data_IF_448504926756
#
_entry.id   IF_448504926756
#
_cell.length_a   1.000
_cell.length_b   1.000
_cell.length_c   1.000
_cell.angle_alpha   90.00
_cell.angle_beta   90.00
_cell.angle_gamma   90.00
#
_symmetry.space_group_name_H-M   'P 1'
#
loop_
_entity.id
_entity.type
_entity.pdbx_description
1 polymer ?
#
# COMPACT_ATOMS: atom_id res chain seq x y z
N UNK A 1 -60.37 -46.58 -39.81
CA UNK A 1 -61.20 -46.22 -38.29
C UNK A 1 -60.79 -44.83 -37.91
N UNK A 2 -61.88 -44.30 -37.90
CA UNK A 2 -61.40 -42.46 -37.33
C UNK A 2 -61.53 -41.97 -35.82
N UNK A 3 -60.70 -41.54 -35.36
CA UNK A 3 -60.92 -41.47 -33.94
C UNK A 3 -60.72 -39.84 -33.42
N UNK A 4 -61.78 -38.77 -33.10
CA UNK A 4 -61.82 -37.52 -33.40
C UNK A 4 -60.94 -37.23 -32.17
N UNK A 5 -60.45 -36.02 -31.63
CA UNK A 5 -59.65 -35.43 -31.08
C UNK A 5 -60.56 -34.22 -30.37
N UNK A 6 -61.32 -34.03 -29.22
CA UNK A 6 -61.63 -33.19 -28.74
C UNK A 6 -61.17 -32.43 -28.09
N UNK A 7 -60.87 -31.01 -28.65
CA UNK A 7 -60.34 -29.78 -27.99
C UNK A 7 -61.74 -29.08 -27.31
N UNK A 8 -60.77 -28.96 -25.56
CA UNK A 8 -61.61 -28.48 -24.96
C UNK A 8 -60.67 -26.80 -24.39
N UNK A 9 -61.29 -26.09 -24.80
CA UNK A 9 -60.52 -25.03 -24.52
C UNK A 9 -61.04 -24.50 -23.17
N UNK A 10 -60.18 -23.95 -22.51
CA UNK A 10 -60.06 -23.47 -21.46
C UNK A 10 -59.34 -22.17 -20.94
N UNK A 11 -60.29 -21.36 -21.07
CA UNK A 11 -59.96 -19.57 -21.05
C UNK A 11 -59.56 -19.62 -19.78
N UNK A 12 -58.03 -19.63 -19.24
CA UNK A 12 -57.44 -19.06 -18.13
C UNK A 12 -57.59 -17.20 -18.11
N UNK A 13 -58.28 -16.80 -17.68
CA UNK A 13 -57.71 -15.21 -17.25
C UNK A 13 -56.70 -14.84 -16.28
N UNK A 14 -55.45 -14.52 -16.86
CA UNK A 14 -54.81 -14.01 -16.00
C UNK A 14 -54.43 -13.01 -16.00
N UNK A 15 -54.29 -12.55 -14.56
CA UNK A 15 -54.91 -11.16 -13.98
C UNK A 15 -53.28 -10.68 -14.35
N UNK A 16 -54.08 -8.95 -14.86
CA UNK A 16 -52.84 -8.00 -15.73
C UNK A 16 -51.85 -7.46 -13.91
N UNK A 17 -50.94 -8.04 -13.85
CA UNK A 17 -50.13 -7.68 -12.82
C UNK A 17 -49.65 -6.14 -13.33
N UNK A 18 -49.90 -4.92 -12.77
CA UNK A 18 -49.50 -3.60 -13.00
C UNK A 18 -48.07 -3.60 -12.73
N UNK A 19 -47.11 -3.65 -13.37
CA UNK A 19 -45.42 -3.57 -13.52
C UNK A 19 -45.64 -2.22 -13.41
N UNK A 20 -45.38 -1.61 -12.02
CA UNK A 20 -45.05 0.00 -12.19
C UNK A 20 -43.44 -0.11 -12.28
N UNK A 21 -42.82 0.81 -13.40
CA UNK A 21 -41.88 0.89 -13.38
C UNK A 21 -40.81 1.16 -12.37
N UNK A 22 -40.21 0.24 -12.16
CA UNK A 22 -38.91 0.20 -10.78
C UNK A 22 -37.72 1.86 -11.62
N UNK A 23 -38.10 2.83 -11.36
CA UNK A 23 -37.15 3.95 -11.44
C UNK A 23 -36.24 3.36 -10.67
N UNK A 24 -35.05 2.92 -11.04
CA UNK A 24 -33.58 2.60 -10.20
C UNK A 24 -33.05 4.29 -10.49
N UNK A 25 -33.45 5.05 -9.33
CA UNK A 25 -32.74 6.31 -9.51
C UNK A 25 -31.52 6.10 -9.09
N UNK A 26 -30.49 5.39 -9.81
CA UNK A 26 -29.05 6.04 -9.27
C UNK A 26 -28.59 6.68 -9.33
N UNK A 27 -28.67 7.15 -7.69
CA UNK A 27 -27.74 8.49 -7.01
C UNK A 27 -27.20 8.00 -7.26
N UNK A 28 -26.13 8.30 -8.25
CA UNK A 28 -24.51 8.44 -8.30
C UNK A 28 -24.49 9.23 -7.00
N UNK A 29 -23.90 8.93 -5.83
CA UNK A 29 -23.15 9.30 -5.36
C UNK A 29 -21.80 9.65 -5.83
N UNK A 30 -21.60 10.07 -6.79
CA UNK A 30 -19.98 10.42 -6.83
C UNK A 30 -19.35 11.43 -6.71
N UNK A 31 -19.05 11.23 -5.12
CA UNK A 31 -17.98 11.95 -4.41
C UNK A 31 -17.51 12.71 -5.86
N UNK A 32 -17.45 13.91 -5.63
CA UNK A 32 -16.57 14.43 -6.63
C UNK A 32 -15.28 14.06 -7.28
N UNK A 33 -14.96 13.53 -8.55
CA UNK A 33 -13.61 13.16 -9.10
C UNK A 33 -12.52 13.84 -8.02
N UNK A 34 -11.56 13.86 -7.27
CA UNK A 34 -10.46 13.89 -6.36
C UNK A 34 -9.97 14.75 -7.28
N UNK A 35 -9.21 15.95 -7.28
CA UNK A 35 -8.40 16.48 -8.59
C UNK A 35 -6.83 16.04 -8.45
N UNK A 36 -6.30 15.75 -9.68
CA UNK A 36 -5.14 15.36 -9.53
C UNK A 36 -4.00 16.43 -8.64
N UNK A 37 -3.25 15.56 -7.53
CA UNK A 37 -2.47 15.78 -7.18
C UNK A 37 -0.50 16.09 -7.30
N UNK A 38 -0.34 17.26 -7.39
CA UNK A 38 0.82 16.67 -7.73
C UNK A 38 2.00 17.02 -6.52
N UNK A 39 3.07 16.46 -6.61
CA UNK A 39 4.12 16.76 -5.52
C UNK A 39 5.00 16.80 -6.18
N UNK A 40 5.80 17.92 -6.36
CA UNK A 40 7.01 18.33 -7.12
C UNK A 40 7.84 16.91 -6.48
N UNK A 41 9.09 17.05 -7.86
CA UNK A 41 10.35 16.21 -6.98
C UNK A 41 10.68 17.23 -6.04
N UNK A 42 11.57 16.71 -5.01
CA UNK A 42 12.44 16.86 -3.89
C UNK A 42 11.20 17.57 -2.65
N UNK A 43 9.79 17.33 -2.45
CA UNK A 43 9.20 18.26 -2.21
C UNK A 43 8.56 17.20 -1.19
N UNK A 44 7.58 16.65 0.14
CA UNK A 44 6.43 16.27 0.25
C UNK A 44 5.22 16.97 0.40
N UNK A 45 4.41 16.15 0.50
CA UNK A 45 3.09 16.21 0.02
C UNK A 45 2.23 17.42 0.95
N UNK A 46 2.75 17.48 2.35
CA UNK A 46 2.31 18.66 2.76
C UNK A 46 3.40 19.82 3.19
N UNK A 47 4.46 19.63 2.13
CA UNK A 47 5.62 20.45 2.88
C UNK A 47 6.40 20.83 4.22
N UNK A 48 6.39 19.55 4.68
CA UNK A 48 6.33 19.13 6.16
C UNK A 48 8.10 19.04 5.56
N UNK A 49 9.02 18.06 7.07
CA UNK A 49 10.42 18.15 6.93
C UNK A 49 10.06 17.14 7.77
N UNK A 50 10.26 15.63 7.89
CA UNK A 50 10.73 14.66 9.05
C UNK A 50 11.77 14.67 9.79
N UNK A 51 11.67 14.78 10.75
CA UNK A 51 12.76 14.67 12.02
C UNK A 51 13.60 13.50 12.19
N UNK A 52 12.57 11.84 11.82
CA UNK A 52 13.03 10.69 12.42
C UNK A 52 13.96 10.13 11.18
N UNK A 53 13.82 10.48 10.41
CA UNK A 53 14.16 9.75 8.53
C UNK A 53 14.72 11.02 7.96
N UNK A 54 15.91 11.04 7.45
CA UNK A 54 16.79 12.26 6.90
C UNK A 54 16.59 12.12 5.21
N UNK A 55 15.65 12.76 4.86
CA UNK A 55 15.48 12.26 2.72
C UNK A 55 14.38 12.28 3.29
N UNK A 56 13.06 11.86 3.97
CA UNK A 56 12.18 11.06 3.80
C UNK A 56 11.15 12.11 3.76
N UNK A 57 10.24 11.83 2.50
CA UNK A 57 9.13 12.82 1.85
C UNK A 57 7.93 11.84 2.10
N UNK A 58 6.58 12.00 2.55
CA UNK A 58 5.41 11.45 1.71
C UNK A 58 4.84 11.75 0.42
N UNK A 59 4.98 11.29 -0.33
CA UNK A 59 4.06 11.14 -1.82
C UNK A 59 3.00 10.99 -2.01
N UNK A 60 2.30 10.13 -1.59
CA UNK A 60 1.06 9.50 -1.12
C UNK A 60 0.45 9.35 -0.02
N UNK A 61 -0.20 10.13 1.04
CA UNK A 61 -0.27 10.18 2.08
C UNK A 61 -1.70 9.78 2.57
N UNK A 62 -1.64 8.74 3.86
CA UNK A 62 -2.65 7.88 3.80
C UNK A 62 -3.90 8.46 3.52
N UNK A 63 -4.17 9.49 3.76
CA UNK A 63 -5.25 10.24 3.78
C UNK A 63 -6.08 10.81 2.12
N UNK A 64 -5.08 10.57 1.20
CA UNK A 64 -5.09 10.64 0.26
C UNK A 64 -6.21 9.39 -0.30
N UNK A 65 -5.62 8.57 -0.15
CA UNK A 65 -6.56 7.18 -0.81
C UNK A 65 -7.28 6.40 0.30
N UNK A 66 -7.84 6.59 1.24
CA UNK A 66 -8.51 6.62 2.34
C UNK A 66 -7.95 4.78 3.01
N UNK A 67 -6.47 5.24 2.93
CA UNK A 67 -5.94 4.07 3.38
C UNK A 67 -5.30 2.93 2.92
N UNK A 68 -5.77 2.99 1.92
CA UNK A 68 -5.50 1.43 0.44
C UNK A 68 -3.94 1.92 0.36
N UNK A 69 -3.01 3.15 0.17
CA UNK A 69 -1.82 3.41 0.15
C UNK A 69 -1.12 4.65 0.77
N UNK A 70 0.24 4.21 1.39
CA UNK A 70 0.66 5.09 1.47
C UNK A 70 2.10 4.98 0.67
N UNK A 71 2.96 6.09 -0.27
CA UNK A 71 3.98 6.11 -0.53
C UNK A 71 5.13 7.28 -0.27
N UNK A 72 6.43 6.44 -0.06
CA UNK A 72 6.92 7.42 0.21
C UNK A 72 7.93 7.66 -0.80
N UNK A 73 9.31 8.88 -0.70
CA UNK A 73 10.34 8.87 -1.04
C UNK A 73 11.59 8.56 -0.33
N UNK A 74 12.04 8.21 -0.02
CA UNK A 74 13.81 8.58 0.90
C UNK A 74 15.27 8.10 0.10
N UNK A 75 15.35 9.34 0.48
CA UNK A 75 16.50 9.72 -0.52
C UNK A 75 17.95 10.01 0.34
N UNK A 76 19.31 10.35 -0.17
CA UNK A 76 20.47 10.58 1.16
C UNK A 76 20.87 9.31 1.92
N UNK A 77 20.17 8.08 1.26
CA UNK A 77 20.82 6.88 2.30
C UNK A 77 22.33 6.31 1.56
N UNK A 78 23.22 6.87 2.59
CA UNK A 78 24.39 6.81 2.73
C UNK A 78 25.03 5.55 3.64
N UNK A 79 24.34 4.35 4.23
CA UNK A 79 24.30 3.70 5.66
C UNK A 79 23.30 2.98 6.19
N UNK A 80 23.35 1.67 6.16
CA UNK A 80 22.30 1.74 7.22
C UNK A 80 21.06 1.17 6.87
N UNK A 81 20.07 0.78 7.67
CA UNK A 81 18.56 0.43 7.18
C UNK A 81 17.63 0.07 8.15
N UNK A 82 16.43 -0.10 8.46
CA UNK A 82 15.91 -0.46 9.62
C UNK A 82 16.46 -1.86 10.06
N UNK A 83 15.83 -2.61 11.18
CA UNK A 83 16.01 -3.47 11.69
C UNK A 83 15.17 -4.68 11.68
N UNK A 84 15.87 -5.48 11.41
CA UNK A 84 15.13 -6.66 10.71
C UNK A 84 13.65 -6.35 11.57
N UNK A 85 12.79 -6.64 10.91
CA UNK A 85 11.24 -6.47 11.02
C UNK A 85 9.90 -7.38 10.31
N UNK A 86 8.49 -7.49 10.58
CA UNK A 86 7.43 -7.75 10.13
C UNK A 86 6.22 -6.80 9.87
N UNK A 87 6.28 -6.60 9.04
CA UNK A 87 4.36 -6.01 8.88
C UNK A 87 3.18 -7.14 8.59
N UNK A 88 2.41 -6.37 9.82
CA UNK A 88 1.42 -7.43 10.18
C UNK A 88 0.17 -8.06 9.14
N UNK A 89 0.11 -6.44 8.66
CA UNK A 89 -0.88 -6.24 7.68
C UNK A 89 -0.87 -5.31 6.51
N UNK A 90 0.66 -4.96 6.19
CA UNK A 90 0.86 -4.56 4.88
C UNK A 90 1.65 -5.39 4.36
N UNK A 91 1.68 -4.91 3.22
CA UNK A 91 2.63 -5.34 2.18
C UNK A 91 3.49 -4.47 1.91
N UNK A 92 4.59 -4.11 1.88
CA UNK A 92 5.93 -3.27 1.31
C UNK A 92 6.29 -3.62 0.09
N UNK A 93 6.33 -2.78 -0.58
CA UNK A 93 6.79 -2.76 -2.20
C UNK A 93 8.45 -2.01 -1.86
N UNK A 94 9.09 -1.83 -2.70
CA UNK A 94 10.43 -1.01 -2.97
C UNK A 94 10.79 -1.25 -4.52
N UNK A 95 11.45 0.25 -4.34
CA UNK A 95 11.68 0.52 -6.28
C UNK A 95 12.68 1.63 -5.82
N UNK A 96 13.72 0.61 -6.23
CA UNK A 96 15.43 1.60 -6.39
C UNK A 96 15.38 2.38 -7.24
N UNK A 97 15.69 3.99 -6.94
CA UNK A 97 15.42 4.83 -7.57
C UNK A 97 16.95 4.90 -8.08
N UNK A 98 18.03 5.40 -7.28
CA UNK A 98 19.12 5.50 -7.44
C UNK A 98 20.51 4.59 -6.04
N UNK A 99 21.40 4.05 -6.62
CA UNK A 99 22.61 3.24 -5.64
C UNK A 99 22.47 2.05 -5.69
N UNK A 100 23.04 1.43 -4.58
CA UNK A 100 22.62 0.02 -4.75
C UNK A 100 21.94 -0.37 -3.18
N UNK A 101 21.61 -1.64 -3.01
CA UNK A 101 21.25 -1.92 -1.63
C UNK A 101 20.90 -3.25 -1.48
N UNK A 102 21.60 -4.03 -0.27
CA UNK A 102 21.17 -5.23 0.10
C UNK A 102 19.76 -5.47 0.68
N UNK A 103 19.24 -6.28 0.23
CA UNK A 103 18.21 -6.57 0.92
C UNK A 103 17.83 -8.02 1.61
N UNK A 104 16.80 -8.28 2.67
CA UNK A 104 17.19 -9.52 3.09
C UNK A 104 15.09 -9.86 3.33
N UNK A 105 14.70 -10.89 2.80
CA UNK A 105 13.82 -11.26 2.53
C UNK A 105 12.87 -12.40 3.27
N UNK A 106 13.05 -13.05 4.22
CA UNK A 106 12.91 -14.16 4.66
C UNK A 106 14.39 -14.37 5.16
N UNK A 107 14.45 -15.86 4.31
CA UNK A 107 16.24 -16.22 4.21
C UNK A 107 16.76 -15.96 3.00
N UNK A 108 16.38 -15.33 1.97
CA UNK A 108 17.16 -14.80 1.02
C UNK A 108 17.40 -13.33 1.08
N UNK A 109 18.63 -13.27 0.36
CA UNK A 109 19.50 -11.98 0.58
C UNK A 109 19.65 -11.39 -0.92
N UNK A 110 19.00 -10.65 -1.07
CA UNK A 110 19.39 -10.43 -2.64
C UNK A 110 19.94 -8.61 -3.04
N UNK A 111 20.84 -8.08 -3.97
CA UNK A 111 21.59 -7.11 -3.85
C UNK A 111 20.78 -6.55 -5.26
N UNK A 112 20.00 -5.16 -5.05
CA UNK A 112 19.06 -4.51 -6.04
C UNK A 112 19.69 -3.41 -6.54
N UNK A 113 19.77 -3.20 -7.58
CA UNK A 113 20.33 -1.42 -8.22
C UNK A 113 19.27 -0.50 -8.81
N UNK A 114 19.83 0.53 -9.51
CA UNK A 114 18.82 1.22 -9.93
C UNK A 114 17.86 0.57 -10.97
N UNK A 115 16.04 1.28 -10.70
CA UNK A 115 15.85 -0.02 -11.85
C UNK A 115 14.70 -1.29 -11.24
N UNK A 116 15.76 -1.78 -10.22
CA UNK A 116 14.92 -2.83 -9.53
C UNK A 116 13.86 -2.83 -8.82
N UNK A 117 13.32 -3.72 -8.49
CA UNK A 117 12.21 -3.23 -7.37
C UNK A 117 12.08 -4.96 -6.59
N UNK A 118 11.61 -4.92 -5.23
CA UNK A 118 11.00 -6.32 -4.58
C UNK A 118 9.89 -6.09 -3.93
N UNK A 119 9.24 -7.02 -3.48
CA UNK A 119 8.21 -7.17 -2.36
C UNK A 119 8.56 -7.81 -1.16
N UNK A 120 8.56 -6.58 -0.15
CA UNK A 120 8.31 -7.59 1.21
C UNK A 120 6.99 -8.25 1.75
N UNK A 121 6.67 -9.15 1.62
CA UNK A 121 5.33 -9.14 1.63
C UNK A 121 4.85 -9.31 3.27
N UNK A 122 3.72 -8.88 3.99
CA UNK A 122 2.87 -9.28 5.40
C UNK A 122 3.62 -10.42 5.76
N UNK A 123 4.20 -10.06 7.05
CA UNK A 123 4.07 -11.54 7.82
C UNK A 123 5.62 -12.09 7.48
N UNK A 124 6.11 -11.78 6.36
CA UNK A 124 7.17 -12.32 6.18
C UNK A 124 8.69 -11.22 6.67
N UNK A 125 9.64 -11.27 7.19
CA UNK A 125 10.47 -10.78 8.19
C UNK A 125 11.45 -10.24 6.78
N UNK A 126 11.61 -8.64 7.02
CA UNK A 126 12.57 -8.02 6.02
C UNK A 126 13.56 -6.91 6.97
N UNK A 127 14.42 -6.35 5.71
CA UNK A 127 15.49 -5.46 6.12
C UNK A 127 15.98 -5.25 4.75
N UNK A 128 16.65 -4.01 4.60
CA UNK A 128 17.62 -3.47 3.57
C UNK A 128 18.56 -2.80 4.37
N UNK A 129 19.74 -2.71 3.54
CA UNK A 129 20.63 -1.58 4.06
C UNK A 129 21.64 -0.97 2.10
N UNK A 130 21.87 0.10 2.39
CA UNK A 130 22.60 1.09 1.42
C UNK A 130 23.70 0.09 1.44
N UNK A 131 24.33 -0.20 0.23
CA UNK A 131 25.68 -0.40 -0.25
C UNK A 131 25.85 -0.08 -0.98
N UNK A 132 27.70 0.44 -1.10
CA UNK A 132 28.27 1.22 -1.91
C UNK A 132 28.61 2.60 -1.41
N UNK A 133 28.97 3.53 -2.36
CA UNK A 133 29.55 4.92 -2.16
C UNK A 133 29.42 6.00 -2.77
N UNK A 134 28.25 5.91 -3.09
CA UNK A 134 27.01 6.37 -3.54
C UNK A 134 25.57 6.51 -3.19
N UNK A 135 24.70 8.08 -2.47
CA UNK A 135 23.71 8.05 -1.65
C UNK A 135 22.86 7.34 -2.50
N UNK A 136 22.21 6.59 -2.08
CA UNK A 136 20.63 5.61 -2.57
C UNK A 136 19.37 6.30 -2.94
N UNK A 137 18.56 5.87 -3.07
CA UNK A 137 16.92 6.58 -3.14
C UNK A 137 16.36 5.41 -3.32
N UNK A 138 15.14 5.68 -2.73
CA UNK A 138 14.14 4.67 -3.31
C UNK A 138 12.47 5.05 -3.10
N UNK A 139 11.56 4.90 -3.73
CA UNK A 139 10.19 4.84 -3.48
C UNK A 139 10.10 3.17 -2.90
N UNK A 140 8.92 3.94 -1.51
CA UNK A 140 8.15 2.98 -0.65
C UNK A 140 6.73 2.60 -0.98
N UNK A 141 6.02 1.64 -1.11
CA UNK A 141 4.82 2.04 -0.91
C UNK A 141 4.15 0.69 -0.05
N UNK A 142 3.45 0.89 1.08
CA UNK A 142 2.36 0.15 1.86
C UNK A 142 1.23 0.04 1.41
N UNK A 143 0.76 -1.20 1.32
CA UNK A 143 -0.76 -1.29 0.76
C UNK A 143 -1.36 -1.97 1.59
N UNK A 144 -2.14 -2.00 2.30
CA UNK A 144 -2.98 -1.07 2.86
C UNK A 144 -2.22 -0.04 3.62
N UNK A 145 -1.96 1.44 3.58
CA UNK A 145 -1.21 2.20 4.16
C UNK A 145 -1.11 1.83 5.68
N UNK A 146 -2.37 1.55 6.34
CA UNK A 146 -2.46 0.64 8.19
C UNK A 146 -2.07 1.91 8.64
N UNK A 147 -0.83 1.85 9.88
CA UNK A 147 -0.58 2.64 10.70
C UNK A 147 1.04 3.31 10.14
N UNK A 148 1.15 3.36 9.08
CA UNK A 148 2.87 3.35 8.36
C UNK A 148 3.01 5.16 8.52
N UNK A 149 2.24 5.91 7.79
CA UNK A 149 2.48 7.35 7.66
C UNK A 149 2.77 8.27 9.71
N UNK A 150 1.62 7.21 10.34
CA UNK A 150 1.77 7.62 11.58
C UNK A 150 3.46 6.81 12.56
N UNK A 151 3.66 5.37 12.23
CA UNK A 151 5.33 5.53 12.72
C UNK A 151 6.29 6.10 12.57
N UNK A 152 6.34 6.62 10.44
CA UNK A 152 7.21 7.90 10.27
C UNK A 152 7.56 8.92 11.03
N UNK A 153 6.21 9.40 11.21
CA UNK A 153 6.03 10.34 11.90
C UNK A 153 6.25 10.76 13.10
N UNK A 154 6.47 9.56 14.20
CA UNK A 154 6.57 9.45 15.52
C UNK A 154 8.12 8.99 15.95
N UNK A 155 8.73 8.13 14.88
CA UNK A 155 9.77 7.59 14.58
C UNK A 155 10.77 8.27 15.17
N UNK A 156 11.43 8.58 15.83
CA UNK A 156 12.29 8.95 16.20
C UNK A 156 14.05 7.88 15.98
N UNK A 157 15.35 8.58 16.26
CA UNK A 157 16.09 8.39 15.77
C UNK A 157 17.35 8.25 16.99
N UNK A 158 17.85 7.32 17.25
CA UNK A 158 17.74 5.76 16.95
C UNK A 158 15.92 5.35 17.05
N UNK A 159 16.48 4.15 16.40
CA UNK A 159 15.04 3.28 15.94
C UNK A 159 14.34 3.21 17.26
N UNK A 160 13.06 2.84 17.40
CA UNK A 160 12.73 2.68 18.77
C UNK A 160 12.59 0.85 19.23
N UNK A 161 12.17 0.56 19.91
CA UNK A 161 12.18 -0.85 20.53
C UNK A 161 10.88 -1.96 20.19
N UNK A 162 11.36 -2.91 20.35
CA UNK A 162 10.01 -3.72 20.15
C UNK A 162 8.26 -2.99 20.27
N UNK A 163 8.39 -2.48 21.93
CA UNK A 163 7.09 -1.88 22.20
C UNK A 163 6.71 -0.85 21.22
N UNK A 164 7.77 0.08 20.44
CA UNK A 164 7.08 0.63 19.91
C UNK A 164 6.63 0.39 18.26
N UNK A 165 7.20 -0.89 17.66
CA UNK A 165 7.33 -1.24 16.75
C UNK A 165 5.59 -1.69 16.97
N UNK A 166 5.12 -3.03 17.61
CA UNK A 166 4.19 -3.30 18.17
C UNK A 166 2.31 -2.35 18.04
N UNK A 167 2.72 -1.32 18.37
CA UNK A 167 2.37 0.39 18.23
C UNK A 167 1.46 0.36 16.87
N UNK A 168 2.61 0.03 15.97
CA UNK A 168 1.97 -0.11 14.69
C UNK A 168 2.10 -1.11 13.83
N UNK A 169 1.84 -2.21 14.37
CA UNK A 169 0.92 -3.15 13.91
C UNK A 169 2.64 -4.14 13.14
N UNK A 170 3.29 -4.18 14.06
CA UNK A 170 5.10 -4.68 13.42
C UNK A 170 5.79 -5.51 14.71
N UNK A 171 6.15 -6.24 14.21
CA UNK A 171 7.11 -7.08 14.59
C UNK A 171 8.54 -6.84 14.60
N UNK A 172 9.89 -6.27 15.69
CA UNK A 172 10.59 -6.26 15.66
C UNK A 172 11.38 -7.32 16.33
N UNK A 173 12.23 -7.59 14.91
CA UNK A 173 12.90 -9.00 14.80
C UNK A 173 14.25 -9.71 15.48
N UNK A 174 15.05 -8.35 15.04
CA UNK A 174 16.60 -8.55 14.97
C UNK A 174 17.18 -7.05 14.80
N UNK A 175 18.64 -7.43 14.15
CA UNK A 175 18.94 -5.75 14.72
C UNK A 175 19.26 -5.50 13.39
N UNK A 176 19.68 -4.08 12.64
CA UNK A 176 19.54 -3.64 11.46
C UNK A 176 21.01 -4.69 10.17
N UNK A 177 20.68 -5.12 9.12
CA UNK A 177 21.05 -5.84 7.95
C UNK A 177 22.59 -4.80 7.84
N UNK A 178 23.82 -5.67 8.11
CA UNK A 178 25.42 -4.87 7.60
C UNK A 178 25.39 -5.47 6.14
N UNK A 179 26.10 -4.42 5.65
CA UNK A 179 26.66 -4.75 4.00
C UNK A 179 27.91 -5.97 4.21
#
# INVERSE_FOLDING_TARGET
>A
MKRRSFLKSATSAFPILLTQPFTLDAQSSGSPAKEAHVVPSGQDSSGETHAGFGGLRFKVPTQETRGNLLVIEHDNMVSGGPPLHLHLEQEEWFYVVEGEFLFQVGEERIRLKSGDSILGPRKVPHTFCAVGTTPGKMIIAFSPAGKMEQFFRNAANPLQDAAFYRKYDMELLGPPLKA
#
